data_IF_032468795053
#
_entry.id   IF_032468795053
#
_cell.length_a   1.000
_cell.length_b   1.000
_cell.length_c   1.000
_cell.angle_alpha   90.00
_cell.angle_beta   90.00
_cell.angle_gamma   90.00
#
_symmetry.space_group_name_H-M   'P 1'
#
loop_
_entity.id
_entity.type
_entity.pdbx_description
1 polymer ?
#
# COMPACT_ATOMS: atom_id res chain seq x y z
N UNK A 1 -1.63 -18.95 -3.61
CA UNK A 1 -1.57 -18.06 -3.75
C UNK A 1 -2.13 -16.94 -2.58
N UNK A 2 -1.03 -16.66 -1.60
CA UNK A 2 -0.98 -15.83 -0.13
C UNK A 2 -2.24 -14.52 -0.69
N UNK A 3 -3.20 -14.30 0.41
CA UNK A 3 -4.17 -12.93 0.30
C UNK A 3 -3.86 -11.96 -0.28
N UNK A 4 -2.55 -11.59 0.27
CA UNK A 4 -1.89 -10.10 -0.13
C UNK A 4 -1.18 -10.34 -2.00
N UNK A 5 -1.23 -11.70 -2.88
CA UNK A 5 -0.54 -11.59 -3.96
C UNK A 5 -1.99 -11.77 -4.52
N UNK A 6 -3.05 -11.95 -4.52
CA UNK A 6 -4.93 -11.66 -4.53
C UNK A 6 -5.41 -10.04 -4.80
N UNK A 7 -4.72 -9.85 -3.12
CA UNK A 7 -5.28 -7.98 -3.80
C UNK A 7 -3.95 -7.58 -5.20
N UNK A 8 -2.64 -7.50 -4.91
CA UNK A 8 -2.31 -7.33 -5.60
C UNK A 8 -2.74 -7.17 -6.75
N UNK A 9 -3.27 -8.42 -7.80
CA UNK A 9 -3.78 -8.52 -8.84
C UNK A 9 -5.01 -7.98 -9.36
N UNK A 10 -5.93 -7.99 -8.00
CA UNK A 10 -7.04 -7.40 -7.81
C UNK A 10 -7.11 -5.81 -8.63
N UNK A 11 -5.83 -4.72 -7.57
CA UNK A 11 -5.36 -3.65 -7.56
C UNK A 11 -4.88 -3.81 -9.38
N UNK A 12 -4.00 -4.53 -10.16
CA UNK A 12 -2.90 -4.42 -11.36
C UNK A 12 -4.66 -4.64 -12.15
N UNK A 13 -5.83 -5.45 -11.81
CA UNK A 13 -6.47 -5.56 -13.06
C UNK A 13 -7.38 -4.37 -13.20
N UNK A 14 -7.06 -2.87 -12.23
CA UNK A 14 -7.30 -2.05 -12.32
C UNK A 14 -9.03 -1.78 -11.37
N UNK A 15 -9.11 -2.19 -10.36
CA UNK A 15 -10.14 -2.13 -9.32
C UNK A 15 -9.94 -0.99 -8.31
N UNK A 16 -10.45 -0.07 -8.58
CA UNK A 16 -11.16 1.29 -7.42
C UNK A 16 -11.22 0.97 -6.28
N UNK A 17 -11.88 -0.50 -5.76
CA UNK A 17 -12.74 -0.71 -4.51
C UNK A 17 -11.52 -1.18 -3.52
N UNK A 18 -10.08 -0.68 -2.88
CA UNK A 18 -9.88 -0.99 -2.07
C UNK A 18 -9.89 -0.60 -1.05
N UNK A 19 -10.54 -1.74 0.58
CA UNK A 19 -10.47 -1.58 1.43
C UNK A 19 -9.18 -0.49 1.88
N UNK A 20 -8.95 0.52 3.08
CA UNK A 20 -7.88 1.07 3.57
C UNK A 20 -7.19 -0.03 4.07
N UNK A 21 -7.91 -0.64 4.68
CA UNK A 21 -6.71 -2.10 5.82
C UNK A 21 -6.12 -3.10 4.83
N UNK A 22 -6.75 -3.03 3.55
CA UNK A 22 -6.34 -3.85 2.04
C UNK A 22 -5.05 -3.10 2.11
N UNK A 23 -4.86 -2.04 1.76
CA UNK A 23 -3.98 -1.11 1.29
C UNK A 23 -2.56 -1.46 2.30
N UNK A 24 -3.41 -1.43 3.75
CA UNK A 24 -2.07 -1.00 4.94
C UNK A 24 -1.69 -2.56 4.85
N UNK A 25 -2.44 -3.51 4.38
CA UNK A 25 -1.52 -4.83 4.99
C UNK A 25 -0.80 -4.93 3.34
N UNK A 26 -0.93 -4.23 2.36
CA UNK A 26 0.18 -4.19 1.28
C UNK A 26 1.27 -3.23 1.37
N UNK A 27 1.35 -2.41 1.63
CA UNK A 27 2.06 -1.60 2.26
C UNK A 27 3.10 -2.49 3.29
N UNK A 28 2.34 -3.14 4.38
CA UNK A 28 3.33 -3.91 4.98
C UNK A 28 4.14 -4.84 4.00
N UNK A 29 3.62 -5.76 3.10
CA UNK A 29 4.29 -6.68 2.63
C UNK A 29 5.20 -6.24 1.91
N UNK A 30 5.13 -4.84 1.30
CA UNK A 30 6.33 -4.62 0.66
C UNK A 30 7.17 -3.67 1.47
N UNK A 31 7.35 -3.99 2.79
CA UNK A 31 8.67 -3.65 3.74
C UNK A 31 8.46 -2.17 4.44
N UNK A 32 6.98 -1.55 3.91
CA UNK A 32 6.33 -0.70 4.63
C UNK A 32 6.30 -0.74 5.90
N UNK A 33 6.94 0.50 6.78
CA UNK A 33 6.61 0.54 8.36
C UNK A 33 5.63 1.35 8.39
N UNK A 34 4.91 1.44 9.24
CA UNK A 34 3.87 2.43 10.01
C UNK A 34 4.66 3.42 10.46
N UNK A 35 5.11 4.62 10.18
CA UNK A 35 5.92 5.79 10.68
C UNK A 35 5.19 6.91 11.75
N UNK A 36 3.81 7.28 11.56
CA UNK A 36 2.75 8.42 12.18
C UNK A 36 1.65 8.16 11.75
N UNK A 37 0.47 8.60 12.60
CA UNK A 37 -0.70 9.03 12.74
C UNK A 37 -1.12 10.10 12.69
N UNK A 38 -1.83 10.80 12.01
CA UNK A 38 -2.57 11.94 11.94
C UNK A 38 -3.75 12.25 11.52
N UNK A 39 -4.54 11.66 12.65
CA UNK A 39 -6.56 11.41 12.54
C UNK A 39 -6.37 10.52 11.16
N UNK A 40 -7.22 10.95 9.79
CA UNK A 40 -7.51 9.59 8.95
C UNK A 40 -6.74 9.34 8.56
N UNK A 41 -5.24 9.79 8.44
CA UNK A 41 -3.81 9.92 7.50
C UNK A 41 -2.90 9.25 8.07
N UNK A 42 -2.91 8.02 7.51
CA UNK A 42 -1.11 7.11 8.11
C UNK A 42 0.00 7.44 7.58
N UNK A 43 0.75 7.54 7.54
CA UNK A 43 2.68 8.13 7.27
C UNK A 43 3.00 6.97 7.35
N UNK A 44 4.25 6.39 5.78
CA UNK A 44 4.66 4.96 6.31
C UNK A 44 5.65 5.03 5.36
N UNK A 45 7.09 4.69 5.96
CA UNK A 45 8.20 4.36 5.66
C UNK A 45 8.74 3.45 5.04
N UNK A 46 9.42 3.11 4.40
CA UNK A 46 10.83 2.18 3.74
C UNK A 46 12.11 2.35 3.84
N UNK A 47 13.30 1.68 4.07
CA UNK A 47 14.14 1.60 4.88
C UNK A 47 15.20 2.15 3.36
N UNK A 48 14.90 1.48 2.45
CA UNK A 48 15.49 1.90 0.99
C UNK A 48 15.01 2.63 -0.01
N UNK A 49 13.94 3.83 0.88
CA UNK A 49 13.15 4.40 -0.06
C UNK A 49 12.97 5.99 0.34
N UNK A 50 13.49 7.03 -0.22
CA UNK A 50 13.23 8.24 0.31
C UNK A 50 12.14 8.82 0.82
N UNK A 51 11.29 8.77 -0.15
CA UNK A 51 9.34 9.07 -0.18
C UNK A 51 8.55 8.83 1.16
N UNK A 52 8.17 9.53 1.80
CA UNK A 52 7.16 8.76 3.09
C UNK A 52 5.51 8.94 1.99
N UNK A 53 5.01 7.43 2.19
CA UNK A 53 4.00 7.10 1.67
C UNK A 53 2.91 7.41 2.72
N UNK A 54 2.30 8.47 2.04
CA UNK A 54 0.63 9.12 3.16
C UNK A 54 -0.41 8.66 2.36
N UNK A 55 -1.01 7.71 3.42
CA UNK A 55 -2.68 7.05 2.94
C UNK A 55 -3.60 7.48 3.47
N UNK A 56 -5.11 7.84 3.01
CA UNK A 56 -5.71 7.70 3.98
C UNK A 56 -7.75 7.75 3.86
N UNK A 57 -7.58 7.54 5.21
CA UNK A 57 -8.70 6.46 5.36
C UNK A 57 -10.02 7.44 4.95
N UNK A 58 -10.95 7.07 4.29
CA UNK A 58 -12.25 7.76 3.87
C UNK A 58 -13.20 6.92 3.47
N UNK A 59 -13.83 6.59 4.66
CA UNK A 59 -15.35 6.27 5.02
C UNK A 59 -14.73 4.26 5.13
N UNK A 60 -13.46 3.63 5.23
CA UNK A 60 -13.44 2.28 5.55
C UNK A 60 -12.75 1.87 4.26
N UNK A 61 -12.08 3.05 3.53
CA UNK A 61 -11.45 2.68 1.74
C UNK A 61 -10.22 3.91 1.61
N UNK A 62 -9.48 3.09 0.88
CA UNK A 62 -7.90 3.92 0.54
C UNK A 62 -8.98 4.48 -0.68
N UNK A 63 -7.64 5.51 -0.83
CA UNK A 63 -8.51 6.84 -2.18
C UNK A 63 -7.63 6.25 -3.14
N UNK A 64 -8.64 5.91 -4.25
CA UNK A 64 -7.78 5.33 -5.56
C UNK A 64 -6.08 5.89 -6.13
N UNK A 65 -6.61 7.64 -6.43
CA UNK A 65 -4.86 7.91 -6.27
C UNK A 65 -3.69 7.22 -5.82
N UNK A 66 -4.09 7.49 -4.08
CA UNK A 66 -3.03 7.05 -3.14
C UNK A 66 -2.39 5.40 -3.49
N UNK A 67 -3.50 4.69 -3.76
CA UNK A 67 -3.08 2.91 -4.64
C UNK A 67 -2.23 3.29 -5.44
N UNK A 68 -2.64 4.28 -6.24
CA UNK A 68 -1.47 4.58 -8.22
C UNK A 68 -0.31 4.92 -7.51
N UNK A 69 -0.55 5.98 -6.28
CA UNK A 69 1.06 6.35 -6.25
C UNK A 69 2.02 5.41 -5.45
N UNK A 70 1.60 4.44 -5.00
CA UNK A 70 2.31 3.44 -4.54
C UNK A 70 2.25 2.44 -5.41
N UNK A 71 1.91 1.73 -6.37
CA UNK A 71 2.17 1.29 -7.34
C UNK A 71 3.70 1.70 -8.12
N UNK A 72 3.52 2.75 -8.31
CA UNK A 72 4.46 3.84 -9.01
C UNK A 72 5.69 3.76 -8.20
N UNK A 73 5.83 3.73 -6.38
CA UNK A 73 7.25 3.45 -5.92
C UNK A 73 7.21 1.74 -6.39
N UNK A 74 6.36 0.84 -6.03
CA UNK A 74 6.69 -0.38 -5.95
C UNK A 74 7.58 -0.76 -7.40
N UNK A 75 7.65 0.34 -8.62
CA UNK A 75 7.96 0.04 -10.30
C UNK A 75 9.13 0.61 -9.90
N UNK A 76 8.93 2.10 -9.40
CA UNK A 76 10.47 2.76 -9.87
C UNK A 76 11.52 2.17 -8.81
N UNK A 77 11.25 1.82 -7.34
CA UNK A 77 12.24 0.98 -6.89
C UNK A 77 12.40 -0.51 -6.79
N UNK A 78 11.61 -0.98 -8.32
CA UNK A 78 11.40 -2.41 -8.23
C UNK A 78 11.75 -3.62 -6.90
N UNK A 79 10.20 -2.76 -5.98
CA UNK A 79 9.87 -3.60 -4.96
C UNK A 79 9.39 -5.16 -5.17
N UNK A 80 9.70 -6.03 -4.56
CA UNK A 80 9.06 -7.34 -4.42
C UNK A 80 8.09 -7.82 -2.96
N UNK A 81 7.12 -8.79 -3.68
CA UNK A 81 6.16 -8.97 -2.34
C UNK A 81 6.69 -9.70 -1.40
N UNK A 82 7.16 -9.53 -0.32
CA UNK A 82 7.33 -10.58 0.60
C UNK A 82 6.35 -11.30 0.78
N UNK A 83 6.40 -12.56 0.93
CA UNK A 83 5.71 -13.91 0.53
C UNK A 83 5.87 -14.42 1.76
N UNK A 84 5.24 -13.80 3.17
CA UNK A 84 5.30 -14.19 4.29
C UNK A 84 4.60 -15.98 4.01
N UNK A 85 5.75 -16.93 4.30
CA UNK A 85 5.29 -18.33 3.99
C UNK A 85 3.94 -18.39 4.99
#
# INVERSE_FOLDING_TARGET
MTKKRKLLEKILAGSKNIQFDELVALLEAFGFTLSRISGSHHFFSHPDIPEIVNIQNRKGKAIPYQVRQFLGLIEEYSLTLEDEE
#
